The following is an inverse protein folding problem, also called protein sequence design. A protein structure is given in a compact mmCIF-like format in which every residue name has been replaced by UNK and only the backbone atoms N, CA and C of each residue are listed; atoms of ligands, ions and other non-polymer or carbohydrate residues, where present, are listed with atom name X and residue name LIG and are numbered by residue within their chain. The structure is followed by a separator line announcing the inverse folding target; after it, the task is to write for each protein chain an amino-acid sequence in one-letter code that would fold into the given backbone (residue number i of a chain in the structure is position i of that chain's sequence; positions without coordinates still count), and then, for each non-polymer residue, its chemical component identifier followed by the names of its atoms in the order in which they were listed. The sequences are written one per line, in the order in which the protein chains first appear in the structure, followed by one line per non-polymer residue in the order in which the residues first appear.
data_IF_257771193315
#
_entry.id   IF_257771193315
#
_cell.length_a   1.000
_cell.length_b   1.000
_cell.length_c   1.000
_cell.angle_alpha   90.00
_cell.angle_beta   90.00
_cell.angle_gamma   90.00
#
_symmetry.space_group_name_H-M   'P 1'
#
loop_
_entity.id
_entity.type
_entity.pdbx_description
1 polymer ?
#
# COMPACT_ATOMS: atom_id res chain seq x y z
N UNK A 1 -48.36 3.87 -7.43
CA UNK A 1 -47.85 2.98 -8.31
C UNK A 1 -47.31 2.78 -6.67
N UNK A 2 -48.05 1.73 -6.22
CA UNK A 2 -47.19 0.83 -4.90
C UNK A 2 -46.23 0.09 -5.34
N UNK A 3 -46.51 -1.10 -6.76
CA UNK A 3 -46.15 -1.94 -6.68
C UNK A 3 -44.39 -2.07 -7.19
N UNK A 4 -43.67 -0.95 -7.73
CA UNK A 4 -42.33 -0.54 -7.61
C UNK A 4 -41.43 -0.50 -6.32
N UNK A 5 -42.17 -0.16 -5.61
CA UNK A 5 -41.75 -0.34 -3.64
C UNK A 5 -41.04 -1.56 -3.35
N UNK A 6 -41.98 -2.51 -3.68
CA UNK A 6 -41.55 -3.83 -3.06
C UNK A 6 -40.55 -4.34 -3.61
N UNK A 7 -40.65 -4.03 -5.45
CA UNK A 7 -39.06 -4.87 -5.76
C UNK A 7 -38.32 -3.25 -5.47
N UNK A 8 -37.97 -2.66 -4.89
CA UNK A 8 -37.10 -1.77 -4.89
C UNK A 8 -35.46 -2.28 -3.88
N UNK A 9 -34.89 -2.46 -4.55
CA UNK A 9 -33.04 -3.41 -4.04
C UNK A 9 -33.09 -2.05 -2.75
N UNK A 10 -33.13 -2.89 -1.70
CA UNK A 10 -32.61 -1.87 -0.24
C UNK A 10 -31.05 -1.82 -0.23
N UNK A 11 -30.25 -0.98 -1.23
CA UNK A 11 -28.72 -0.29 -1.19
C UNK A 11 -28.31 -0.42 -0.17
N UNK A 12 -29.11 0.07 1.23
CA UNK A 12 -27.93 0.29 2.79
C UNK A 12 -28.14 -1.05 3.18
N UNK A 13 -29.35 -2.39 3.09
CA UNK A 13 -29.52 -3.77 3.59
C UNK A 13 -28.21 -4.15 3.27
N UNK A 14 -28.51 -4.41 1.65
CA UNK A 14 -27.09 -4.69 0.80
C UNK A 14 -25.88 -4.58 1.23
N UNK A 15 -25.58 -3.36 1.67
CA UNK A 15 -24.09 -2.94 2.08
C UNK A 15 -24.12 -2.96 3.44
N UNK A 16 -24.87 -3.08 4.03
CA UNK A 16 -24.47 -3.71 5.40
C UNK A 16 -24.75 -4.91 5.33
N UNK A 17 -24.74 -6.05 5.05
CA UNK A 17 -25.24 -7.33 4.38
C UNK A 17 -23.97 -7.53 5.02
N UNK A 18 -23.96 -8.97 5.75
CA UNK A 18 -22.78 -10.01 5.85
C UNK A 18 -21.99 -10.54 4.85
N UNK A 19 -22.88 -10.49 4.08
CA UNK A 19 -21.99 -11.31 2.70
C UNK A 19 -21.45 -10.32 1.61
N UNK A 20 -21.70 -8.73 1.58
CA UNK A 20 -20.96 -8.15 1.39
C UNK A 20 -19.49 -7.52 1.59
N UNK A 21 -19.49 -7.58 3.40
CA UNK A 21 -18.54 -7.15 4.09
C UNK A 21 -17.53 -8.66 3.95
N UNK A 22 -18.43 -9.75 3.85
CA UNK A 22 -17.38 -10.76 3.97
C UNK A 22 -16.45 -10.95 2.30
N UNK A 23 -17.34 -10.40 1.24
CA UNK A 23 -16.73 -10.51 0.07
C UNK A 23 -16.12 -9.46 -0.36
N UNK A 24 -15.50 -8.51 0.18
CA UNK A 24 -15.12 -7.24 -0.13
C UNK A 24 -13.77 -7.32 1.24
N UNK A 25 -14.07 -7.44 1.70
CA UNK A 25 -13.19 -7.80 3.27
C UNK A 25 -12.23 -9.04 2.43
N UNK A 26 -12.04 -10.12 2.27
CA UNK A 26 -11.67 -11.53 1.46
C UNK A 26 -10.91 -10.98 0.47
N UNK A 27 -11.32 -10.40 -0.61
CA UNK A 27 -10.82 -9.11 -1.35
C UNK A 27 -9.61 -8.54 -1.11
N UNK A 28 -10.20 -7.41 -0.41
CA UNK A 28 -8.65 -7.15 0.12
C UNK A 28 -7.79 -7.82 1.23
N UNK A 29 -7.73 -8.77 1.57
CA UNK A 29 -6.92 -9.41 2.35
C UNK A 29 -6.56 -10.09 1.71
N UNK A 30 -7.14 -10.53 0.21
CA UNK A 30 -6.00 -11.61 -0.73
C UNK A 30 -5.14 -10.45 -1.75
N UNK A 31 -5.59 -9.17 -1.94
CA UNK A 31 -4.34 -7.91 -2.21
C UNK A 31 -3.56 -7.87 -1.22
N UNK A 32 -3.78 -7.46 0.29
CA UNK A 32 -2.96 -7.49 1.55
C UNK A 32 -1.39 -9.09 1.43
N UNK A 33 -2.40 -9.73 1.13
CA UNK A 33 -1.33 -10.89 1.01
C UNK A 33 -0.40 -11.07 0.04
N UNK A 34 -0.95 -11.01 -1.22
CA UNK A 34 -0.24 -10.18 -2.54
C UNK A 34 0.82 -9.88 -2.24
N UNK A 35 0.38 -7.97 -1.95
CA UNK A 35 1.62 -7.55 -1.48
C UNK A 35 2.45 -7.98 -0.76
N UNK A 36 2.58 -8.65 0.32
CA UNK A 36 2.96 -8.90 1.35
C UNK A 36 3.99 -10.16 0.83
N UNK A 37 3.87 -10.88 -0.36
CA UNK A 37 4.71 -12.08 -0.64
C UNK A 37 5.78 -10.57 -1.77
N UNK A 38 5.07 -9.84 -2.53
CA UNK A 38 5.65 -9.10 -3.25
C UNK A 38 7.23 -8.64 -2.43
N UNK A 39 6.59 -8.15 -1.54
CA UNK A 39 7.91 -7.88 -0.40
C UNK A 39 9.13 -8.52 -0.08
N UNK A 40 8.52 -10.01 0.54
CA UNK A 40 9.20 -11.18 0.48
C UNK A 40 10.44 -11.76 0.01
N UNK A 41 9.69 -11.69 -1.52
CA UNK A 41 10.74 -11.51 -3.16
C UNK A 41 11.69 -10.84 -2.77
N UNK A 42 11.38 -9.59 -2.77
CA UNK A 42 12.79 -8.16 -2.79
C UNK A 42 13.44 -8.87 -1.74
N UNK A 43 13.52 -8.95 -0.43
CA UNK A 43 14.02 -9.42 0.67
C UNK A 43 14.33 -10.46 0.99
N UNK A 44 13.88 -11.42 0.16
CA UNK A 44 14.46 -13.31 0.18
C UNK A 44 15.70 -13.89 -0.38
N UNK A 45 16.45 -12.14 -1.34
CA UNK A 45 17.46 -12.68 -2.36
C UNK A 45 18.76 -12.79 -0.93
N UNK A 46 18.76 -12.45 0.33
CA UNK A 46 19.56 -12.79 1.43
C UNK A 46 19.06 -14.10 2.18
N UNK A 47 18.57 -14.50 1.64
CA UNK A 47 17.77 -16.13 2.71
C UNK A 47 18.44 -17.63 2.32
N UNK A 48 18.88 -18.05 3.29
CA UNK A 48 19.50 -19.31 3.25
C UNK A 48 18.74 -20.24 2.06
N UNK A 49 17.29 -19.83 1.74
CA UNK A 49 16.45 -20.68 1.13
C UNK A 49 15.86 -20.11 0.00
N UNK A 50 16.71 -20.25 -1.49
CA UNK A 50 16.49 -19.04 -2.68
C UNK A 50 15.04 -19.37 -2.90
N UNK A 51 14.17 -18.39 -3.52
CA UNK A 51 12.90 -18.75 -4.01
C UNK A 51 13.08 -18.13 -5.00
N UNK A 52 13.67 -18.68 -6.20
CA UNK A 52 13.67 -18.49 -7.58
C UNK A 52 12.44 -18.46 -8.33
N UNK A 53 12.06 -16.75 -8.49
CA UNK A 53 11.20 -16.67 -8.96
C UNK A 53 11.34 -15.04 -10.16
N UNK A 54 10.60 -15.96 -11.42
CA UNK A 54 10.66 -15.44 -12.72
C UNK A 54 10.66 -13.73 -12.50
N UNK A 55 11.21 -13.22 -13.75
CA UNK A 55 10.98 -11.65 -13.98
C UNK A 55 11.67 -10.57 -13.39
N UNK A 56 12.06 -9.62 -14.33
CA UNK A 56 12.70 -7.92 -14.12
C UNK A 56 12.25 -7.85 -12.71
N UNK A 57 12.94 -7.23 -11.88
CA UNK A 57 12.79 -5.96 -10.79
C UNK A 57 12.21 -5.10 -11.01
N UNK A 58 12.54 -4.24 -12.22
CA UNK A 58 11.51 -3.66 -12.90
C UNK A 58 10.01 -3.65 -12.82
N UNK A 59 9.39 -4.54 -13.29
CA UNK A 59 8.39 -5.50 -13.85
C UNK A 59 7.60 -5.93 -11.70
N UNK A 60 8.42 -6.60 -10.82
CA UNK A 60 7.89 -6.62 -10.05
C UNK A 60 7.45 -5.24 -8.99
N UNK A 61 8.35 -4.22 -9.29
CA UNK A 61 8.31 -3.11 -8.72
C UNK A 61 6.50 -2.12 -8.99
N UNK A 62 6.84 -2.52 -10.56
CA UNK A 62 5.46 -2.04 -11.09
C UNK A 62 4.02 -2.81 -10.73
N UNK A 63 4.76 -4.03 -10.29
CA UNK A 63 3.15 -4.53 -10.06
C UNK A 63 3.17 -4.43 -8.99
N UNK A 64 3.70 -4.20 -7.83
CA UNK A 64 3.27 -3.75 -6.25
C UNK A 64 2.83 -2.58 -6.43
N UNK A 65 3.37 -0.99 -7.26
CA UNK A 65 2.56 -0.09 -7.36
C UNK A 65 0.98 -0.38 -7.75
N UNK A 66 0.89 -0.99 -9.02
CA UNK A 66 -0.74 -1.05 -9.57
C UNK A 66 -1.64 -2.06 -8.44
N UNK A 67 -0.92 -3.16 -7.63
CA UNK A 67 -1.39 -3.71 -6.93
C UNK A 67 -1.71 -2.71 -5.69
N UNK A 68 -0.71 -1.93 -5.04
CA UNK A 68 -1.28 -1.18 -4.05
C UNK A 68 -2.56 -0.32 -4.34
N UNK A 69 -2.41 0.38 -5.63
CA UNK A 69 -3.76 1.21 -6.15
C UNK A 69 -4.72 0.29 -6.29
N UNK A 70 -4.75 -0.98 -6.83
CA UNK A 70 -5.65 -1.65 -6.84
C UNK A 70 -6.47 -1.84 -5.16
N UNK A 71 -5.88 -2.60 -4.20
CA UNK A 71 -6.20 -2.47 -2.88
C UNK A 71 -6.51 -0.94 -2.39
N UNK A 72 -5.93 -0.04 -2.67
CA UNK A 72 -6.92 1.16 -2.40
C UNK A 72 -8.55 1.36 -2.94
N UNK A 73 -8.22 0.94 -4.10
CA UNK A 73 -9.95 0.92 -4.93
C UNK A 73 -10.71 -0.05 -4.05
N UNK A 74 -9.85 -1.48 -3.52
CA UNK A 74 -11.25 -2.33 -2.61
C UNK A 74 -11.22 -2.06 -1.45
N UNK A 75 -10.22 -1.25 -0.81
CA UNK A 75 -10.74 -0.79 0.73
C UNK A 75 -11.23 0.36 0.74
N UNK A 76 -11.79 0.73 -0.63
CA UNK A 76 -12.55 2.46 -0.23
C UNK A 76 -14.21 1.17 -0.68
N UNK A 77 -13.96 0.39 -1.42
CA UNK A 77 -15.44 -0.63 -1.64
C UNK A 77 -15.63 -0.76 -0.48
N UNK A 78 -15.19 -1.76 0.25
CA UNK A 78 -15.08 -2.47 1.66
C UNK A 78 -15.62 -1.46 2.24
N UNK A 79 -15.43 -0.34 3.01
CA UNK A 79 -15.23 0.96 4.01
C UNK A 79 -16.53 1.72 3.64
N UNK A 80 -17.20 1.29 1.82
CA UNK A 80 -18.15 2.53 1.66
C UNK A 80 -17.59 3.58 2.15
N UNK A 81 -16.40 3.94 2.12
CA UNK A 81 -16.41 6.02 2.70
C UNK A 81 -16.41 6.00 3.90
N UNK A 82 -16.88 5.33 4.91
CA UNK A 82 -16.99 4.98 6.29
C UNK A 82 -15.95 4.80 6.66
N UNK A 83 -15.46 5.73 7.73
CA UNK A 83 -14.16 5.65 8.44
C UNK A 83 -14.02 4.77 9.89
N UNK A 84 -15.62 4.48 10.30
CA UNK A 84 -15.49 3.97 11.40
C UNK A 84 -15.47 4.37 12.77
N UNK A 85 -15.48 3.91 14.12
CA UNK A 85 -14.90 4.62 14.88
C UNK A 85 -13.94 4.10 15.65
N UNK A 86 -13.16 4.38 16.39
CA UNK A 86 -11.94 3.88 17.25
C UNK A 86 -10.86 3.15 16.57
N UNK A 87 -10.91 1.78 17.11
CA UNK A 87 -10.62 1.11 16.53
C UNK A 87 -10.28 1.25 14.92
N UNK A 88 -11.33 1.03 13.67
CA UNK A 88 -11.41 0.87 12.83
C UNK A 88 -11.11 2.52 12.40
N UNK A 89 -10.74 3.33 12.67
CA UNK A 89 -10.68 4.92 11.99
C UNK A 89 -9.27 4.98 12.10
N UNK A 90 -8.31 4.44 13.57
CA UNK A 90 -7.27 4.27 13.76
C UNK A 90 -6.68 3.30 12.55
N UNK A 91 -7.27 2.26 12.34
CA UNK A 91 -6.73 1.36 11.34
C UNK A 91 -6.59 1.80 9.89
N UNK A 92 -7.84 2.68 9.72
CA UNK A 92 -8.04 3.49 8.37
C UNK A 92 -6.85 4.44 7.75
N UNK A 93 -6.40 5.23 9.01
CA UNK A 93 -5.54 6.25 9.22
C UNK A 93 -4.24 5.48 8.62
N UNK A 94 -3.91 4.44 9.73
CA UNK A 94 -2.93 3.21 9.45
C UNK A 94 -2.22 3.32 7.91
N UNK A 95 -3.55 2.55 6.92
CA UNK A 95 -3.71 2.12 5.79
C UNK A 95 -3.90 3.15 4.92
N UNK A 96 -4.03 4.66 5.03
CA UNK A 96 -3.69 6.06 4.58
C UNK A 96 -1.99 6.61 4.92
N UNK A 97 -1.69 6.29 5.62
CA UNK A 97 -0.41 6.58 5.69
C UNK A 97 0.82 5.53 5.34
N UNK A 98 0.21 4.21 5.04
CA UNK A 98 1.07 3.16 3.83
C UNK A 98 0.95 3.30 3.06
N UNK A 99 -0.57 3.85 2.56
CA UNK A 99 -0.58 3.80 0.51
C UNK A 99 0.02 5.52 0.68
N UNK A 100 -0.02 6.70 1.24
CA UNK A 100 0.76 7.79 0.76
C UNK A 100 2.02 7.93 1.18
N UNK A 101 2.66 6.89 1.86
CA UNK A 101 4.32 6.28 2.14
C UNK A 101 4.64 5.99 1.00
N UNK A 102 3.78 5.11 0.45
CA UNK A 102 4.35 4.34 -1.43
C UNK A 102 4.23 5.45 -2.17
N UNK A 103 3.15 6.35 -2.56
CA UNK A 103 2.87 7.39 -3.63
C UNK A 103 3.80 7.90 -3.49
N UNK A 104 4.31 8.73 -2.32
CA UNK A 104 5.21 9.85 -2.13
C UNK A 104 6.37 9.14 -2.07
N UNK A 105 6.81 8.04 -2.20
CA UNK A 105 8.08 7.65 -2.48
C UNK A 105 8.39 7.33 -3.56
N UNK A 106 7.80 6.98 -4.29
CA UNK A 106 7.25 6.49 -6.23
C UNK A 106 7.92 8.02 -6.63
N UNK A 107 7.28 9.08 -6.38
CA UNK A 107 7.15 10.55 -6.97
C UNK A 107 8.88 11.44 -6.09
N UNK A 108 9.12 11.03 -5.06
CA UNK A 108 10.47 11.09 -4.67
C UNK A 108 11.09 10.50 -5.27
N UNK A 109 11.25 9.16 -6.16
CA UNK A 109 12.22 8.62 -6.79
C UNK A 109 12.09 9.10 -8.55
N UNK A 110 10.99 8.84 -8.98
CA UNK A 110 10.52 9.55 -10.09
C UNK A 110 11.22 11.02 -10.36
N UNK A 111 10.64 12.01 -9.33
CA UNK A 111 10.70 13.57 -9.62
C UNK A 111 11.60 14.29 -9.03
N UNK A 112 12.64 13.55 -8.38
CA UNK A 112 13.85 14.59 -7.41
C UNK A 112 14.81 13.72 -7.87
N UNK A 113 14.97 12.58 -7.64
CA UNK A 113 16.10 11.26 -7.86
C UNK A 113 16.52 11.15 -9.43
N UNK A 114 15.47 11.01 -10.16
CA UNK A 114 15.60 10.40 -11.59
C UNK A 114 16.03 12.02 -12.69
N UNK A 115 15.13 12.96 -12.19
CA UNK A 115 15.52 14.51 -12.81
C UNK A 115 16.71 14.70 -12.76
N UNK A 116 17.32 14.97 -11.01
CA UNK A 116 19.07 15.18 -11.17
C UNK A 116 19.46 14.53 -12.22
N UNK A 117 19.93 13.33 -12.02
CA UNK A 117 20.91 12.44 -12.75
C UNK A 117 21.10 13.08 -14.25
N UNK A 118 19.81 12.93 -14.81
CA UNK A 118 19.73 13.57 -16.03
C UNK A 118 20.22 14.99 -15.95
N UNK A 119 19.92 15.70 -15.51
CA UNK A 119 20.10 17.31 -15.41
C UNK A 119 22.00 17.57 -15.22
N UNK A 120 22.19 16.57 -14.24
CA UNK A 120 23.79 16.54 -14.00
C UNK A 120 24.79 15.48 -14.65
N UNK A 121 24.66 14.79 -15.36
CA UNK A 121 25.06 14.01 -16.84
C UNK A 121 25.72 15.56 -17.87
N UNK A 122 24.87 16.57 -17.86
CA UNK A 122 25.49 17.19 -18.78
C UNK A 122 26.21 18.29 -18.84
N UNK A 123 26.68 18.45 -17.15
CA UNK A 123 27.98 19.73 -16.83
C UNK A 123 29.00 18.86 -16.46
N UNK A 124 30.15 18.92 -17.24
CA UNK A 124 31.85 19.33 -16.66
C UNK A 124 31.74 19.63 -15.21
N UNK A 125 32.27 18.82 -14.65
CA UNK A 125 32.30 19.05 -13.09
C UNK A 125 33.64 19.60 -12.94
N UNK A 126 33.44 21.16 -12.72
CA UNK A 126 34.25 22.69 -12.35
C UNK A 126 33.89 22.64 -10.92
N UNK A 127 35.06 21.96 -10.00
CA UNK A 127 35.49 22.93 -9.03
C UNK A 127 34.53 21.98 -7.33
N UNK A 128 35.09 21.95 -6.56
CA UNK A 128 35.00 21.53 -5.42
C UNK A 128 34.47 21.98 -4.53
N UNK A 129 33.66 21.30 -3.13
CA UNK A 129 32.69 21.50 -2.58
C UNK A 129 31.18 21.57 -3.34
N UNK A 130 31.14 20.25 -4.12
CA UNK A 130 29.57 19.72 -4.20
C UNK A 130 29.34 19.19 -3.15
N UNK A 131 28.27 19.75 -2.22
CA UNK A 131 27.59 18.91 -1.09
C UNK A 131 27.10 17.45 -1.79
N UNK A 132 27.18 16.70 -1.17
CA UNK A 132 27.28 15.40 -1.38
C UNK A 132 25.83 14.95 -1.70
N UNK A 133 25.11 15.45 -2.92
CA UNK A 133 23.51 15.40 -2.95
C UNK A 133 23.09 13.70 -3.18
N UNK A 134 23.91 12.98 -3.92
CA UNK A 134 24.09 10.97 -3.90
C UNK A 134 24.19 11.08 -1.78
N UNK A 135 24.92 11.09 -0.69
CA UNK A 135 24.40 10.96 0.41
C UNK A 135 22.96 11.51 0.93
N UNK A 136 22.50 12.69 0.54
CA UNK A 136 20.99 13.64 0.74
C UNK A 136 20.22 12.48 0.20
N UNK A 137 20.06 12.43 -1.25
CA UNK A 137 19.01 10.99 -1.44
C UNK A 137 19.10 9.86 -0.93
N UNK A 138 20.44 9.62 -0.65
CA UNK A 138 20.07 8.13 0.32
C UNK A 138 20.22 8.10 1.24
N UNK A 139 20.42 8.68 2.25
CA UNK A 139 19.73 9.32 3.39
C UNK A 139 17.88 9.41 3.94
N UNK A 140 17.60 10.17 2.56
CA UNK A 140 16.20 10.41 2.73
C UNK A 140 15.49 9.29 2.53
N UNK A 141 16.16 8.51 1.13
CA UNK A 141 15.44 7.12 0.68
C UNK A 141 15.62 6.15 1.73
N UNK A 142 16.20 6.15 2.92
CA UNK A 142 16.48 5.18 3.89
C UNK A 142 15.43 5.35 5.25
N UNK A 143 15.31 6.89 4.93
CA UNK A 143 14.60 7.16 5.89
C UNK A 143 12.64 7.21 5.77
N UNK A 144 12.57 7.75 4.11
CA UNK A 144 11.66 7.08 3.29
C UNK A 144 11.26 5.27 4.08
N UNK A 145 12.11 4.64 3.21
CA UNK A 145 11.87 3.50 3.52
C UNK A 145 11.55 2.97 4.61
N UNK A 146 12.81 3.39 5.73
CA UNK A 146 12.42 3.10 6.83
C UNK A 146 10.37 3.21 7.86
N UNK A 147 9.81 4.39 7.31
CA UNK A 147 9.04 4.91 7.55
C UNK A 147 7.78 3.82 7.08
N UNK A 148 8.19 3.70 5.61
CA UNK A 148 7.09 2.78 4.82
C UNK A 148 7.10 1.41 5.46
N UNK A 149 8.20 0.42 6.01
CA UNK A 149 8.51 -0.49 6.53
C UNK A 149 7.68 -0.59 7.87
N UNK A 150 8.06 0.72 8.81
CA UNK A 150 7.00 0.76 10.53
C UNK A 150 5.72 0.65 9.69
N UNK A 151 5.27 1.59 9.15
CA UNK A 151 3.69 1.62 8.50
C UNK A 151 3.24 0.67 8.49
N UNK A 152 3.74 -0.39 7.10
CA UNK A 152 3.29 -1.33 6.81
C UNK A 152 3.20 -3.07 8.20
N UNK A 153 4.25 -2.80 9.02
CA UNK A 153 4.52 -3.41 9.93
C UNK A 153 3.28 -3.35 11.39
N UNK A 154 2.80 -2.07 11.31
CA UNK A 154 1.88 -1.73 12.44
C UNK A 154 0.01 -2.07 11.42
N UNK A 155 0.58 -1.72 9.82
CA UNK A 155 -0.66 -2.39 9.28
C UNK A 155 -0.54 -3.82 9.50
N UNK A 156 -0.06 -4.36 9.41
CA UNK A 156 -0.44 -5.94 8.93
C UNK A 156 -0.94 -6.51 10.82
N UNK A 157 0.28 -5.60 11.91
CA UNK A 157 -0.49 -6.40 13.39
C UNK A 157 -2.00 -6.14 13.33
N UNK A 158 -2.30 -4.49 12.94
CA UNK A 158 -3.92 -4.19 12.68
C UNK A 158 -5.07 -5.17 12.95
N UNK A 159 -4.34 -5.70 11.21
CA UNK A 159 -4.98 -6.33 10.39
C UNK A 159 -5.47 -7.64 10.74
N UNK A 160 -4.48 -8.00 11.96
CA UNK A 160 -4.46 -9.46 12.29
C UNK A 160 -5.45 -9.10 13.74
N UNK A 161 -5.74 -8.00 14.42
CA UNK A 161 -6.88 -7.72 15.24
C UNK A 161 -7.87 -7.41 14.28
N UNK A 162 -8.34 -6.43 13.52
CA UNK A 162 -9.42 -6.04 13.12
C UNK A 162 -9.80 -7.69 12.24
N UNK A 163 -9.29 -8.45 11.97
CA UNK A 163 -9.70 -10.01 11.55
C UNK A 163 -10.56 -10.74 12.80
N UNK A 164 -9.76 -10.97 13.73
CA UNK A 164 -10.03 -11.24 15.11
C UNK A 164 -11.06 -10.90 15.25
N UNK A 165 -10.93 -9.59 15.60
CA UNK A 165 -12.77 -8.56 16.39
C UNK A 165 -13.88 -8.85 15.65
N UNK A 166 -13.83 -9.15 14.04
CA UNK A 166 -14.88 -9.02 13.29
C UNK A 166 -15.16 -10.58 13.09
N UNK A 167 -14.35 -11.48 13.30
CA UNK A 167 -15.18 -12.73 13.68
C UNK A 167 -15.17 -13.67 14.94
N UNK A 168 -14.90 -13.34 15.89
CA UNK A 168 -14.92 -13.60 17.38
C UNK A 168 -15.41 -12.45 18.25
N UNK A 169 -16.03 -11.51 17.96
CA UNK A 169 -16.78 -10.40 18.88
C UNK A 169 -17.86 -9.72 17.92
N UNK A 170 -18.53 -10.94 16.92
CA UNK A 170 -20.28 -10.36 15.87
C UNK A 170 -20.79 -9.63 16.96
#
# INVERSE_FOLDING_TARGET
MPILREESFNWYLFLQGNVYKQITGYVALFFVVLEMVLTLRKRGRGWKIKIVLPGSMQFWRVLHIFMGVALVAVTAVHTVGVRGLNFNAAFLWVFFGVSLSALVGVVAETGVVESSKRYFKLLPFIGGQGVQKGALIRNLRAVWLSTHIFLVSAFIVMLGFHIFLAYYYQ
#
